data_IF_679622699750
#
_entry.id   IF_679622699750
#
_cell.length_a   1.000
_cell.length_b   1.000
_cell.length_c   1.000
_cell.angle_alpha   90.00
_cell.angle_beta   90.00
_cell.angle_gamma   90.00
#
_symmetry.space_group_name_H-M   'P 1'
#
loop_
_entity.id
_entity.type
_entity.pdbx_description
1 polymer ?
#
# COMPACT_ATOMS: atom_id res chain seq x y z
N UNK A 1 -15.08 -17.78 28.52
CA UNK A 1 -13.78 -18.19 27.97
C UNK A 1 -14.05 -19.35 26.87
N UNK A 2 -13.97 -18.80 25.64
CA UNK A 2 -13.99 -19.99 24.26
C UNK A 2 -12.97 -20.46 24.14
N UNK A 3 -12.40 -21.35 23.72
CA UNK A 3 -12.00 -22.11 22.50
C UNK A 3 -12.15 -22.25 21.84
N UNK A 4 -11.48 -21.80 20.49
CA UNK A 4 -12.08 -22.27 19.26
C UNK A 4 -10.57 -22.92 18.25
N UNK A 5 -10.80 -24.24 18.00
CA UNK A 5 -9.80 -24.76 17.24
C UNK A 5 -10.29 -24.69 15.84
N UNK A 6 -9.63 -24.57 14.69
CA UNK A 6 -10.15 -24.70 13.15
C UNK A 6 -9.20 -24.91 12.85
N UNK A 7 -9.54 -25.72 11.43
CA UNK A 7 -8.32 -26.71 10.67
C UNK A 7 -8.92 -26.15 9.29
N UNK A 8 -7.99 -25.86 8.52
CA UNK A 8 -8.03 -25.60 7.04
C UNK A 8 -6.70 -26.28 6.46
N UNK A 9 -7.87 -26.17 5.32
CA UNK A 9 -6.40 -27.06 4.18
C UNK A 9 -6.32 -25.86 2.56
N UNK A 10 -5.15 -25.22 2.54
CA UNK A 10 -4.32 -25.30 1.30
C UNK A 10 -5.12 -26.13 0.13
N UNK A 11 -5.64 -25.37 -1.12
CA UNK A 11 -6.38 -25.94 -2.15
C UNK A 11 -5.53 -25.50 -3.08
N UNK A 12 -5.31 -24.30 -3.07
CA UNK A 12 -4.51 -23.54 -4.48
C UNK A 12 -3.28 -23.27 -3.92
N UNK A 13 -1.95 -23.20 -4.74
CA UNK A 13 -0.65 -23.47 -4.93
C UNK A 13 -0.63 -21.42 -4.52
N UNK A 14 -2.24 -20.85 -5.33
CA UNK A 14 -1.69 -19.31 -5.10
C UNK A 14 -2.26 -18.52 -3.94
N UNK A 15 -2.16 -19.38 -2.87
CA UNK A 15 -2.35 -18.64 -1.41
C UNK A 15 -1.20 -18.39 -0.65
N UNK A 16 -0.22 -17.54 -0.54
CA UNK A 16 0.77 -17.67 -0.07
C UNK A 16 0.59 -17.74 1.21
N UNK A 17 0.04 -16.99 1.84
CA UNK A 17 -0.50 -16.29 2.81
C UNK A 17 -1.83 -16.29 3.82
N UNK A 18 -1.71 -17.19 5.07
CA UNK A 18 -2.49 -17.70 5.75
C UNK A 18 -2.91 -16.28 6.27
N UNK A 19 -4.39 -15.71 6.28
CA UNK A 19 -5.58 -14.79 6.79
C UNK A 19 -6.13 -15.09 7.96
N UNK A 20 -6.05 -15.26 9.41
CA UNK A 20 -6.97 -15.16 10.03
C UNK A 20 -7.46 -13.69 10.37
N UNK A 21 -8.99 -13.87 10.13
CA UNK A 21 -9.92 -12.43 10.07
C UNK A 21 -10.84 -13.09 11.30
N UNK A 22 -10.87 -11.96 12.51
CA UNK A 22 -11.97 -11.86 13.19
C UNK A 22 -13.32 -10.43 12.44
N UNK A 23 -14.18 -10.75 11.89
CA UNK A 23 -15.34 -10.11 12.02
C UNK A 23 -16.01 -9.58 13.37
N UNK A 24 -15.82 -8.85 13.79
CA UNK A 24 -16.82 -8.32 15.22
C UNK A 24 -17.96 -7.50 14.49
N UNK A 25 -18.50 -7.64 13.30
CA UNK A 25 -19.48 -6.52 12.91
C UNK A 25 -20.98 -6.96 14.12
N UNK A 26 -21.88 -6.72 13.43
CA UNK A 26 -23.30 -6.99 13.62
C UNK A 26 -23.88 -8.17 12.60
N UNK A 27 -23.52 -9.62 13.20
CA UNK A 27 -24.74 -10.16 12.39
C UNK A 27 -26.12 -10.40 12.33
N UNK A 28 -26.84 -11.03 11.57
CA UNK A 28 -28.23 -10.96 11.83
C UNK A 28 -28.96 -11.86 13.15
N UNK A 29 -28.46 -12.11 13.69
CA UNK A 29 -28.38 -12.84 15.30
C UNK A 29 -28.12 -11.89 16.22
N UNK A 30 -27.36 -10.96 16.16
CA UNK A 30 -26.91 -10.03 17.29
C UNK A 30 -27.60 -8.72 17.81
N UNK A 31 -28.68 -8.94 17.45
CA UNK A 31 -29.49 -7.72 17.72
C UNK A 31 -29.91 -7.80 19.11
N UNK A 32 -29.64 -6.55 19.57
CA UNK A 32 -29.30 -6.39 21.19
C UNK A 32 -28.00 -6.54 22.04
N UNK A 33 -27.10 -6.74 21.34
CA UNK A 33 -25.72 -6.84 21.85
C UNK A 33 -25.41 -5.12 22.76
N UNK A 34 -25.32 -5.09 23.71
CA UNK A 34 -24.84 -4.03 24.54
C UNK A 34 -23.07 -3.80 24.07
N UNK A 35 -22.74 -2.54 24.39
CA UNK A 35 -21.44 -2.30 24.13
C UNK A 35 -20.51 -3.59 25.06
N UNK A 36 -19.53 -4.21 24.37
CA UNK A 36 -18.85 -5.12 25.09
C UNK A 36 -17.07 -5.24 24.69
N UNK A 37 -16.62 -5.74 25.34
CA UNK A 37 -15.28 -5.99 24.61
C UNK A 37 -14.90 -7.48 24.29
N UNK A 38 -13.88 -7.09 23.23
CA UNK A 38 -13.73 -8.84 22.71
C UNK A 38 -12.17 -8.73 23.33
N UNK A 39 -12.01 -9.87 23.75
CA UNK A 39 -10.82 -10.32 23.86
C UNK A 39 -10.56 -11.72 23.32
N UNK A 40 -9.09 -11.52 22.27
CA UNK A 40 -8.53 -12.41 21.81
C UNK A 40 -7.18 -13.02 22.04
N UNK A 41 -6.92 -13.72 23.20
CA UNK A 41 -5.86 -14.36 24.02
C UNK A 41 -5.34 -16.07 23.52
N UNK A 42 -4.00 -16.51 23.27
CA UNK A 42 -3.78 -17.57 23.18
C UNK A 42 -3.56 -18.05 21.99
N UNK A 43 -3.33 -17.35 20.95
CA UNK A 43 -3.24 -17.86 20.10
C UNK A 43 -2.71 -18.55 19.02
N UNK A 44 -2.63 -19.82 19.17
CA UNK A 44 -1.40 -20.80 18.51
C UNK A 44 -1.64 -21.15 16.80
N UNK A 45 -1.01 -21.03 16.14
CA UNK A 45 -0.86 -22.10 14.75
C UNK A 45 0.24 -22.62 14.45
N UNK A 46 -0.17 -23.83 14.36
CA UNK A 46 0.57 -24.65 14.22
C UNK A 46 0.38 -25.50 12.95
N UNK A 47 1.52 -26.32 12.05
CA UNK A 47 1.07 -26.60 10.59
C UNK A 47 0.62 -28.19 11.11
N UNK A 48 -0.19 -28.77 10.52
CA UNK A 48 -0.80 -30.22 10.75
C UNK A 48 -0.13 -31.05 9.85
N UNK A 49 0.27 -30.94 8.47
CA UNK A 49 0.56 -31.38 7.55
C UNK A 49 1.07 -30.89 6.67
N UNK A 50 2.56 -31.19 6.46
CA UNK A 50 3.39 -30.74 5.23
C UNK A 50 3.95 -31.80 3.90
N UNK A 51 3.07 -32.66 3.93
CA UNK A 51 3.80 -33.77 3.29
C UNK A 51 3.79 -33.49 1.72
N UNK A 52 2.76 -32.32 1.15
CA UNK A 52 2.73 -32.06 -0.16
C UNK A 52 3.46 -30.63 -0.17
N UNK A 53 4.26 -29.76 1.02
CA UNK A 53 4.39 -28.60 0.72
C UNK A 53 5.34 -28.95 -0.45
N UNK A 54 5.40 -27.98 -1.05
CA UNK A 54 6.73 -27.66 -2.02
C UNK A 54 7.07 -26.38 -1.15
N UNK A 55 8.87 -26.34 -0.92
CA UNK A 55 9.47 -25.71 -0.38
C UNK A 55 9.88 -24.43 -1.62
N UNK A 56 9.01 -23.57 -1.31
CA UNK A 56 9.56 -22.30 -1.89
C UNK A 56 10.91 -22.12 -1.96
N UNK A 57 11.75 -21.98 -2.68
CA UNK A 57 13.33 -21.54 -2.48
C UNK A 57 12.38 -20.10 -1.66
N UNK A 58 13.33 -20.18 -0.31
CA UNK A 58 13.34 -18.87 0.56
C UNK A 58 14.40 -18.33 -0.19
N UNK A 59 14.12 -17.76 -0.85
CA UNK A 59 14.74 -16.22 -1.72
C UNK A 59 14.70 -15.01 0.02
N UNK A 60 15.68 -15.10 0.34
CA UNK A 60 16.05 -14.15 1.85
C UNK A 60 16.18 -13.09 0.83
N UNK A 61 14.91 -12.51 0.90
CA UNK A 61 14.94 -11.21 0.32
C UNK A 61 15.45 -10.20 1.26
N UNK A 62 16.92 -9.79 1.07
CA UNK A 62 17.74 -8.96 1.41
C UNK A 62 16.75 -8.46 2.51
N UNK A 63 17.22 -7.93 3.84
CA UNK A 63 16.04 -6.96 4.31
C UNK A 63 16.58 -5.49 3.72
N UNK A 64 15.90 -4.81 2.75
CA UNK A 64 16.41 -4.12 2.10
C UNK A 64 16.18 -2.28 2.97
N UNK A 65 17.05 -2.30 3.73
CA UNK A 65 17.85 -1.60 4.43
C UNK A 65 17.99 -0.23 3.76
N UNK A 66 17.83 0.27 2.67
CA UNK A 66 17.78 1.27 2.02
C UNK A 66 16.63 1.46 1.09
N UNK A 67 16.37 2.70 1.81
CA UNK A 67 15.25 3.18 1.22
C UNK A 67 15.09 4.97 0.68
N UNK A 68 14.28 4.66 -0.88
CA UNK A 68 14.48 5.78 -1.74
C UNK A 68 12.86 6.11 -2.22
N UNK A 69 12.75 7.36 -2.37
CA UNK A 69 11.60 7.54 -3.47
C UNK A 69 11.51 6.69 -4.78
N UNK A 70 10.69 5.39 -4.64
CA UNK A 70 10.99 3.99 -5.75
C UNK A 70 10.09 4.64 -7.08
N UNK A 71 9.02 6.23 -6.73
CA UNK A 71 8.61 6.47 -8.15
C UNK A 71 9.73 7.44 -8.97
N UNK A 72 10.55 8.35 -8.25
CA UNK A 72 11.52 9.78 -8.70
C UNK A 72 11.80 10.42 -8.01
N UNK A 73 12.67 11.30 -8.39
CA UNK A 73 13.48 12.62 -8.39
C UNK A 73 12.98 13.74 -9.21
N UNK A 74 12.55 15.33 -9.34
CA UNK A 74 12.84 16.07 -10.39
C UNK A 74 14.63 16.78 -9.70
N UNK A 75 14.60 16.81 -11.52
CA UNK A 75 16.11 17.73 -11.63
C UNK A 75 16.35 18.61 -10.32
N UNK A 76 18.09 19.04 -10.34
CA UNK A 76 17.58 19.94 -9.11
C UNK A 76 16.92 20.18 -7.69
N UNK A 77 16.06 19.29 -7.08
CA UNK A 77 15.50 18.96 -5.69
C UNK A 77 16.64 18.20 -5.02
N UNK A 78 16.37 18.61 -3.90
CA UNK A 78 17.25 17.28 -2.54
C UNK A 78 16.76 15.89 -3.12
N UNK A 79 17.27 15.32 -3.07
CA UNK A 79 17.50 13.82 -2.93
C UNK A 79 17.98 12.83 -2.38
N UNK A 80 17.70 12.35 -1.33
CA UNK A 80 17.70 11.58 0.13
C UNK A 80 18.07 10.23 -0.16
N UNK A 81 18.72 8.97 0.23
CA UNK A 81 18.61 7.96 0.39
C UNK A 81 18.92 7.52 2.09
N UNK A 82 18.03 6.79 2.36
CA UNK A 82 17.42 6.44 3.85
C UNK A 82 18.42 4.88 3.90
N UNK A 83 19.80 4.99 5.08
CA UNK A 83 20.01 3.58 5.08
C UNK A 83 19.87 3.11 7.02
N UNK A 84 19.31 2.21 7.06
CA UNK A 84 19.07 1.05 8.25
C UNK A 84 20.13 0.66 8.22
N UNK A 85 19.89 -0.24 9.54
CA UNK A 85 20.66 -1.05 10.66
C UNK A 85 22.36 -0.87 10.22
N UNK A 86 23.16 -1.92 11.29
CA UNK A 86 24.35 -1.58 11.81
C UNK A 86 25.42 -1.87 10.20
N UNK A 87 24.98 -2.80 9.75
CA UNK A 87 25.83 -3.00 8.67
C UNK A 87 26.09 -2.08 6.90
N UNK A 88 25.66 -0.94 7.32
CA UNK A 88 25.11 0.01 6.37
C UNK A 88 26.71 0.42 5.12
N UNK A 89 27.77 -0.07 5.78
CA UNK A 89 29.11 0.72 4.76
C UNK A 89 29.30 2.02 4.93
N UNK A 90 30.08 2.59 4.56
CA UNK A 90 30.37 4.13 4.85
C UNK A 90 30.18 4.42 3.61
N UNK A 91 29.74 4.13 2.22
CA UNK A 91 29.68 4.59 0.54
C UNK A 91 28.55 4.01 0.53
N UNK A 92 27.81 4.79 -0.58
CA UNK A 92 26.87 4.67 -1.56
C UNK A 92 27.15 4.78 -3.50
N UNK A 93 27.28 4.21 -4.20
CA UNK A 93 26.80 4.72 -5.84
C UNK A 93 25.46 4.97 -6.17
N UNK A 94 25.43 5.55 -7.16
CA UNK A 94 24.12 5.56 -7.81
C UNK A 94 24.69 5.45 -9.36
N UNK A 95 24.20 4.35 -10.04
CA UNK A 95 24.17 3.71 -11.16
C UNK A 95 23.11 4.12 -12.21
N UNK A 96 23.65 4.57 -13.80
CA UNK A 96 22.76 4.87 -14.01
C UNK A 96 22.69 3.27 -15.06
N UNK A 97 20.91 3.05 -15.25
CA UNK A 97 20.77 1.49 -15.63
C UNK A 97 20.56 1.62 -17.27
N UNK A 98 20.69 2.77 -17.80
CA UNK A 98 21.23 2.20 -19.44
C UNK A 98 22.43 2.03 -20.06
N UNK A 99 23.51 2.50 -19.18
CA UNK A 99 24.68 2.14 -19.68
C UNK A 99 25.85 1.41 -18.17
N UNK A 100 25.00 1.23 -17.40
CA UNK A 100 25.35 0.69 -16.11
C UNK A 100 27.13 1.41 -15.76
N UNK A 101 27.16 2.64 -15.69
CA UNK A 101 28.00 3.34 -15.27
C UNK A 101 27.83 4.14 -13.97
N UNK A 102 28.69 4.35 -13.02
CA UNK A 102 28.53 4.92 -11.29
C UNK A 102 28.48 6.63 -11.80
N UNK A 103 27.72 7.00 -11.98
CA UNK A 103 27.66 8.41 -12.10
C UNK A 103 27.69 9.34 -10.84
N UNK A 104 28.04 8.80 -9.37
CA UNK A 104 28.00 9.47 -8.03
C UNK A 104 28.61 8.24 -7.42
N UNK A 105 29.48 8.86 -6.43
CA UNK A 105 29.21 8.14 -5.59
C UNK A 105 29.45 8.93 -3.91
N UNK A 106 28.33 8.93 -3.07
CA UNK A 106 28.41 9.33 -2.05
C UNK A 106 28.72 9.03 -0.47
N UNK A 107 28.30 9.35 0.31
CA UNK A 107 29.00 9.25 2.25
C UNK A 107 27.58 8.58 2.72
N UNK A 108 27.35 7.42 3.49
CA UNK A 108 26.39 7.51 4.14
C UNK A 108 26.30 7.96 5.74
N UNK A 109 26.18 9.13 5.87
CA UNK A 109 26.53 9.90 7.14
C UNK A 109 25.28 10.00 8.04
N UNK A 110 25.24 11.40 8.79
CA UNK A 110 24.26 12.17 9.44
C UNK A 110 23.68 10.92 10.41
N UNK A 111 24.24 10.14 11.03
CA UNK A 111 23.36 8.91 12.27
C UNK A 111 22.57 9.64 12.92
N UNK A 112 20.96 9.48 12.86
CA UNK A 112 19.91 9.37 13.71
C UNK A 112 19.00 8.50 14.55
N UNK A 113 18.84 8.39 15.52
CA UNK A 113 17.80 7.08 16.13
C UNK A 113 16.83 7.90 15.77
N UNK A 114 15.74 6.85 15.12
CA UNK A 114 14.47 7.05 14.50
C UNK A 114 13.23 6.37 15.93
N UNK A 115 12.70 7.45 16.72
CA UNK A 115 11.75 6.45 17.58
C UNK A 115 10.83 5.81 17.77
N UNK A 116 10.18 6.48 16.19
CA UNK A 116 8.79 5.52 15.76
C UNK A 116 9.16 4.47 15.53
N UNK A 117 10.50 4.20 15.21
CA UNK A 117 10.58 2.79 13.92
C UNK A 117 11.45 1.99 14.95
N UNK A 118 11.85 2.54 16.00
CA UNK A 118 12.56 1.57 17.02
C UNK A 118 14.39 1.53 16.72
N UNK A 119 15.12 2.26 15.59
CA UNK A 119 15.76 2.27 14.98
C UNK A 119 16.91 3.03 15.04
N UNK A 120 18.11 3.14 14.00
CA UNK A 120 19.41 4.10 13.94
C UNK A 120 18.87 4.33 12.38
N UNK A 121 19.00 5.31 11.61
CA UNK A 121 18.88 5.86 10.68
C UNK A 121 20.25 6.39 10.20
N UNK A 122 20.37 6.72 8.54
CA UNK A 122 21.78 6.99 8.23
C UNK A 122 21.18 8.04 7.07
N UNK A 123 22.23 8.63 6.18
CA UNK A 123 21.37 9.67 4.91
C UNK A 123 22.33 9.58 4.25
N UNK A 124 22.17 9.32 2.77
CA UNK A 124 23.11 9.73 1.83
C UNK A 124 22.40 11.06 0.75
N UNK A 125 23.02 12.00 0.84
CA UNK A 125 22.19 13.39 -0.48
C UNK A 125 23.34 12.90 -1.56
N UNK A 126 22.44 13.15 -2.87
CA UNK A 126 23.09 12.50 -3.84
C UNK A 126 21.86 13.96 -5.06
N UNK A 127 21.45 15.27 -4.25
CA UNK A 127 21.41 15.99 -5.06
C UNK A 127 21.45 16.07 -6.38
N UNK A 128 23.35 16.63 -6.37
CA UNK A 128 24.13 16.53 -7.46
C UNK A 128 23.79 15.93 -8.66
N UNK A 129 23.26 14.48 -8.81
CA UNK A 129 22.57 13.98 -10.12
C UNK A 129 21.24 14.52 -10.16
N UNK A 130 21.25 14.87 -11.40
CA UNK A 130 20.34 15.79 -11.90
C UNK A 130 20.10 15.38 -12.88
N UNK A 131 20.58 14.73 -14.33
CA UNK A 131 20.62 14.59 -15.36
C UNK A 131 18.84 13.67 -15.70
N UNK A 132 18.21 13.29 -16.66
CA UNK A 132 17.57 12.85 -16.67
C UNK A 132 17.49 11.25 -17.14
N UNK A 133 16.97 10.41 -16.38
CA UNK A 133 17.14 8.80 -16.54
C UNK A 133 16.84 7.97 -15.62
N UNK A 134 17.03 6.54 -15.41
CA UNK A 134 16.48 5.65 -15.03
C UNK A 134 18.16 5.59 -13.76
N UNK A 135 17.81 4.96 -13.05
CA UNK A 135 18.70 4.82 -11.62
C UNK A 135 18.88 3.95 -10.45
N UNK A 136 19.69 3.07 -10.56
CA UNK A 136 19.97 2.01 -8.94
C UNK A 136 20.75 3.02 -7.94
N UNK A 137 20.54 2.25 -6.71
CA UNK A 137 21.25 2.87 -5.74
C UNK A 137 22.20 1.07 -5.41
N UNK A 138 23.45 1.39 -4.99
CA UNK A 138 24.80 0.05 -4.55
C UNK A 138 25.49 0.68 -3.37
N UNK A 139 25.08 -0.32 -2.68
CA UNK A 139 26.26 -0.56 -1.33
C UNK A 139 26.90 -1.79 -1.45
N UNK A 140 28.46 -1.85 -1.00
CA UNK A 140 28.75 -2.83 -0.48
C UNK A 140 28.01 -3.73 0.36
N UNK A 141 27.53 -3.44 1.21
CA UNK A 141 27.23 -4.13 2.34
C UNK A 141 25.71 -4.87 1.86
N UNK A 142 25.35 -4.58 1.10
CA UNK A 142 23.93 -4.44 0.24
C UNK A 142 23.73 -5.05 -0.99
N UNK A 143 24.39 -4.63 -1.57
CA UNK A 143 24.69 -4.82 -3.60
C UNK A 143 23.48 -3.74 -4.23
N UNK A 144 22.79 -4.10 -5.01
CA UNK A 144 22.42 -3.27 -5.95
C UNK A 144 21.04 -3.16 -5.50
N UNK A 145 19.72 -1.89 -5.36
CA UNK A 145 18.58 -1.63 -4.90
C UNK A 145 17.82 -1.22 -5.73
N UNK A 146 16.41 -1.23 -6.40
CA UNK A 146 15.34 -0.39 -6.70
C UNK A 146 15.83 0.62 -7.58
N UNK A 147 15.34 0.36 -8.95
CA UNK A 147 15.46 1.53 -10.17
C UNK A 147 14.17 2.65 -9.85
N UNK A 148 14.88 3.72 -10.06
CA UNK A 148 13.82 4.99 -9.50
C UNK A 148 14.48 5.93 -11.10
N UNK A 149 13.39 7.07 -10.82
CA UNK A 149 13.82 7.82 -12.11
C UNK A 149 14.16 9.06 -11.67
N UNK A 150 15.26 9.87 -12.30
CA UNK A 150 15.10 11.53 -12.43
C UNK A 150 14.79 12.21 -13.31
N UNK A 151 13.44 12.87 -13.55
CA UNK A 151 13.01 13.67 -14.58
C UNK A 151 12.09 14.97 -14.42
N UNK A 152 11.62 15.73 -14.98
CA UNK A 152 10.07 16.33 -15.10
C UNK A 152 8.94 16.03 -14.81
N UNK A 153 9.10 14.67 -15.73
CA UNK A 153 7.53 14.14 -15.57
C UNK A 153 7.25 12.78 -14.49
N UNK A 154 8.71 12.74 -13.87
CA UNK A 154 8.65 11.54 -12.54
C UNK A 154 7.19 11.70 -11.93
N UNK A 155 6.36 12.48 -11.35
CA UNK A 155 4.77 12.77 -11.07
C UNK A 155 4.12 12.89 -11.46
N UNK A 156 3.89 13.01 -13.20
CA UNK A 156 2.72 12.81 -13.44
C UNK A 156 1.54 11.79 -14.09
N UNK A 157 2.27 10.39 -14.23
CA UNK A 157 1.41 8.96 -13.52
C UNK A 157 0.85 9.33 -12.23
N UNK A 158 1.31 9.66 -11.14
CA UNK A 158 0.86 9.14 -10.00
C UNK A 158 -0.39 10.79 -9.93
N UNK A 159 0.11 11.43 -10.71
CA UNK A 159 -0.97 12.79 -10.33
C UNK A 159 -2.35 12.12 -11.18
N UNK A 160 -1.97 11.56 -12.43
CA UNK A 160 -3.02 11.33 -13.41
C UNK A 160 -3.73 10.30 -12.45
N UNK A 161 -3.29 8.84 -11.95
CA UNK A 161 -3.61 8.14 -10.99
C UNK A 161 -4.56 8.55 -10.00
N UNK A 162 -3.91 9.54 -9.13
CA UNK A 162 -4.72 9.67 -7.94
C UNK A 162 -5.90 10.58 -8.73
N UNK A 163 -5.92 11.24 -9.69
CA UNK A 163 -7.35 12.19 -9.83
C UNK A 163 -7.89 11.36 -10.95
N UNK A 164 -7.45 9.89 -11.36
CA UNK A 164 -8.49 8.59 -12.01
C UNK A 164 -8.93 8.02 -10.57
N UNK A 165 -8.05 7.95 -9.43
CA UNK A 165 -8.95 7.35 -8.47
C UNK A 165 -10.22 8.25 -7.54
N UNK A 166 -9.89 9.38 -7.75
CA UNK A 166 -11.32 10.06 -7.26
C UNK A 166 -12.67 10.53 -8.61
N UNK A 167 -12.09 9.88 -9.52
CA UNK A 167 -13.03 9.93 -10.70
C UNK A 167 -13.99 8.62 -10.66
N UNK A 168 -12.67 7.89 -10.43
CA UNK A 168 -13.46 6.56 -10.02
C UNK A 168 -15.04 6.87 -9.00
N UNK A 169 -14.31 7.16 -8.05
CA UNK A 169 -15.22 7.28 -6.41
C UNK A 169 -16.55 8.15 -6.82
N UNK A 170 -16.79 8.91 -7.79
CA UNK A 170 -18.17 9.97 -8.16
C UNK A 170 -18.86 9.20 -7.78
N UNK A 171 -19.91 9.43 -7.07
CA UNK A 171 -21.48 9.77 -6.57
C UNK A 171 -22.48 10.05 -7.25
N UNK A 172 -23.80 9.26 -7.89
CA UNK A 172 -24.26 10.09 -8.43
C UNK A 172 -24.69 10.85 -9.62
N UNK A 173 -23.33 10.04 -10.28
CA UNK A 173 -23.57 9.98 -12.32
C UNK A 173 -22.68 8.55 -12.76
N UNK A 174 -23.34 8.19 -13.51
CA UNK A 174 -23.10 6.93 -14.83
C UNK A 174 -21.64 7.23 -14.32
N UNK A 175 -21.15 5.96 -14.04
CA UNK A 175 -19.48 6.30 -14.16
C UNK A 175 -19.00 4.67 -15.98
N UNK A 176 -18.53 5.48 -16.50
CA UNK A 176 -17.68 4.46 -17.59
C UNK A 176 -17.27 3.38 -16.86
N UNK A 177 -17.33 2.01 -17.30
CA UNK A 177 -16.99 0.48 -16.95
C UNK A 177 -15.93 0.66 -17.67
N UNK A 178 -15.30 1.25 -18.35
CA UNK A 178 -14.26 1.10 -18.88
C UNK A 178 -12.81 1.92 -17.95
N UNK A 179 -13.68 2.97 -17.06
CA UNK A 179 -12.59 3.71 -16.87
C UNK A 179 -12.62 3.41 -14.85
N UNK A 180 -13.84 3.28 -14.33
CA UNK A 180 -13.84 2.13 -13.24
C UNK A 180 -13.61 0.99 -12.74
N UNK A 181 -14.74 0.20 -13.71
CA UNK A 181 -14.69 -1.17 -13.08
C UNK A 181 -14.92 -1.52 -12.00
N UNK A 182 -14.34 -2.57 -11.50
CA UNK A 182 -14.83 -3.11 -10.48
C UNK A 182 -14.11 -2.01 -8.58
N UNK A 183 -13.98 -0.86 -9.53
CA UNK A 183 -13.12 0.83 -8.41
C UNK A 183 -14.57 1.45 -8.30
N UNK A 184 -15.85 1.32 -9.03
CA UNK A 184 -16.93 2.55 -8.37
C UNK A 184 -17.00 2.01 -7.22
N UNK A 185 -17.68 3.18 -7.08
CA UNK A 185 -18.10 3.13 -4.95
C UNK A 185 -18.53 1.72 -4.52
N UNK A 186 -17.83 2.12 -3.17
CA UNK A 186 -18.22 0.32 -2.19
C UNK A 186 -19.16 -0.04 -2.23
N UNK A 187 -19.40 -1.19 -1.38
CA UNK A 187 -20.50 -1.64 -1.26
C UNK A 187 -20.83 -1.48 0.36
N UNK A 188 -22.07 -0.96 0.43
CA UNK A 188 -22.96 -0.54 1.74
C UNK A 188 -23.89 -1.13 2.05
N UNK A 189 -23.92 -2.51 3.02
CA UNK A 189 -24.98 -2.94 3.42
C UNK A 189 -25.83 -2.47 4.10
N UNK A 190 -26.16 -0.87 4.60
CA UNK A 190 -26.89 -0.26 5.50
C UNK A 190 -28.05 0.18 4.28
N UNK A 191 -27.99 0.85 3.31
CA UNK A 191 -28.71 1.00 2.27
C UNK A 191 -29.48 2.49 2.63
N UNK A 192 -28.77 3.15 3.29
CA UNK A 192 -29.72 4.36 4.56
C UNK A 192 -30.34 5.31 3.03
N UNK A 193 -30.42 4.99 2.00
CA UNK A 193 -31.25 5.74 1.00
C UNK A 193 -32.39 5.18 0.08
N UNK A 194 -33.44 5.75 0.30
CA UNK A 194 -34.45 5.13 -0.49
C UNK A 194 -34.62 4.28 -1.11
N UNK A 195 -33.43 4.93 -2.75
CA UNK A 195 -32.94 4.17 -4.06
C UNK A 195 -32.07 2.94 -3.99
N UNK A 196 -31.18 2.78 -2.78
CA UNK A 196 -30.27 1.79 -2.59
C UNK A 196 -31.31 0.94 -2.22
N UNK A 197 -32.32 1.25 -0.88
CA UNK A 197 -33.25 0.22 -0.25
C UNK A 197 -34.07 0.05 -1.33
N UNK A 198 -34.34 0.46 -1.56
CA UNK A 198 -35.54 -0.34 -3.08
C UNK A 198 -34.82 -1.04 -3.59
N UNK A 199 -33.49 -0.47 -4.43
CA UNK A 199 -32.68 -1.87 -5.70
C UNK A 199 -32.13 -2.94 -5.54
N UNK A 200 -31.67 -2.83 -3.64
CA UNK A 200 -30.67 -3.58 -3.18
C UNK A 200 -30.97 -4.23 -1.95
N UNK A 201 -32.35 -4.42 -1.87
CA UNK A 201 -32.60 -5.06 -0.61
C UNK A 201 -32.51 -6.85 -0.64
N UNK A 202 -31.85 -7.34 -1.49
CA UNK A 202 -31.56 -9.15 -1.01
C UNK A 202 -30.29 -9.04 -1.59
N UNK A 203 -29.05 -8.06 -2.01
CA UNK A 203 -28.18 -8.05 -2.18
C UNK A 203 -27.14 -8.25 -1.83
N UNK A 204 -26.11 -9.54 -1.53
CA UNK A 204 -25.30 -9.24 -0.83
C UNK A 204 -24.14 -8.11 -0.56
N UNK A 205 -23.69 -7.85 0.95
CA UNK A 205 -22.99 -6.75 1.55
C UNK A 205 -22.15 -6.18 -0.02
N UNK A 206 -21.09 -7.31 -0.38
CA UNK A 206 -20.56 -6.90 -1.04
C UNK A 206 -20.40 -6.49 -2.83
N UNK A 207 -21.54 -6.43 -2.98
CA UNK A 207 -22.29 -6.35 -4.51
C UNK A 207 -23.40 -5.22 -4.38
N UNK A 208 -23.81 -4.74 -3.26
CA UNK A 208 -24.41 -3.21 -2.87
C UNK A 208 -23.77 -2.02 -4.04
N UNK A 209 -23.95 -1.77 -4.78
CA UNK A 209 -23.42 -0.68 -5.34
C UNK A 209 -24.37 -0.60 -6.70
N UNK A 210 -24.87 0.63 -6.71
CA UNK A 210 -25.75 1.16 -7.58
C UNK A 210 -25.26 2.62 -8.02
N UNK A 211 -25.43 2.33 -9.46
CA UNK A 211 -25.03 3.73 -10.15
C UNK A 211 -26.17 4.74 -10.29
N UNK A 212 -26.86 5.36 -9.32
CA UNK A 212 -28.13 6.48 -9.09
C UNK A 212 -27.66 7.20 -8.60
N UNK A 213 -27.90 8.78 -8.60
CA UNK A 213 -27.58 9.97 -7.85
C UNK A 213 -28.90 9.34 -6.83
N UNK A 214 -29.98 9.13 -6.53
CA UNK A 214 -30.72 8.67 -5.38
C UNK A 214 -30.00 7.86 -4.43
N UNK A 215 -28.89 6.88 -4.82
CA UNK A 215 -27.86 6.29 -4.06
C UNK A 215 -26.94 6.40 -3.20
N UNK A 216 -26.91 7.69 -2.02
CA UNK A 216 -26.02 8.12 -1.97
C UNK A 216 -25.13 7.53 -0.83
N UNK A 217 -25.74 6.39 -0.44
CA UNK A 217 -25.45 5.58 0.77
C UNK A 217 -23.92 4.66 -0.04
N UNK A 218 -24.64 4.05 -0.82
CA UNK A 218 -23.39 3.21 -1.48
C UNK A 218 -22.85 3.94 -2.48
N UNK A 219 -22.67 4.98 -2.49
CA UNK A 219 -21.81 5.97 -3.09
C UNK A 219 -20.75 7.22 -2.72
N UNK A 220 -21.28 7.24 -1.58
CA UNK A 220 -20.41 7.78 0.17
C UNK A 220 -19.33 7.83 -0.16
N UNK A 221 -18.49 7.26 -0.71
CA UNK A 221 -16.74 7.56 -1.00
C UNK A 221 -16.18 8.92 -0.39
N UNK A 222 -16.94 9.51 -1.72
CA UNK A 222 -15.93 10.84 -2.58
C UNK A 222 -15.51 12.11 -1.92
N UNK A 223 -16.75 12.28 -1.05
CA UNK A 223 -16.66 13.66 0.24
C UNK A 223 -15.67 13.71 0.90
N UNK A 224 -15.15 12.89 1.58
CA UNK A 224 -13.64 13.44 2.66
C UNK A 224 -12.36 13.00 2.46
N UNK A 225 -11.98 12.43 1.28
CA UNK A 225 -10.80 12.20 0.70
C UNK A 225 -10.58 13.45 -0.55
N UNK A 226 -11.14 14.09 -1.05
CA UNK A 226 -10.84 15.64 -1.85
C UNK A 226 -10.17 16.40 -1.18
N UNK A 227 -10.71 17.21 -0.04
CA UNK A 227 -9.83 17.68 0.76
C UNK A 227 -8.30 17.67 1.35
N UNK A 228 -8.06 16.39 1.90
CA UNK A 228 -6.75 16.30 1.96
C UNK A 228 -5.74 15.94 1.03
N UNK A 229 -6.56 15.29 -0.65
CA UNK A 229 -5.61 14.99 -1.72
C UNK A 229 -5.11 16.52 -2.27
N UNK A 230 -6.55 17.51 -2.23
CA UNK A 230 -5.43 18.74 -2.91
C UNK A 230 -5.19 19.21 -2.15
N UNK A 231 -4.97 19.72 -0.90
CA UNK A 231 -4.12 19.96 -0.15
C UNK A 231 -2.49 19.28 0.08
N UNK A 232 -2.27 18.07 -0.06
CA UNK A 232 -1.17 17.58 -0.11
C UNK A 232 -0.95 17.78 -1.87
N UNK A 233 -1.11 17.70 -2.85
CA UNK A 233 -1.32 18.13 -4.08
C UNK A 233 -1.02 19.53 -4.32
N UNK A 234 -1.16 20.53 -3.38
CA UNK A 234 -0.59 22.09 -3.45
C UNK A 234 0.34 21.80 -2.83
N UNK A 235 1.28 20.49 -2.05
CA UNK A 235 2.60 20.74 -1.51
C UNK A 235 3.50 20.15 -1.99
N UNK A 236 3.43 19.33 -3.21
CA UNK A 236 3.90 19.01 -4.56
C UNK A 236 4.31 19.63 -5.49
N UNK A 237 4.30 21.12 -5.79
CA UNK A 237 4.30 22.26 -6.37
C UNK A 237 5.49 22.98 -5.50
#
# INVERSE_FOLDING_TARGET
MQTKILEFKYEEASDPVLRLVCNCGLFDDTEGLDEHEIYIDNVSLEMIDDSNAVKAEVVEVPSKDVNVNQIGYLPGTKKTAIFRGDTKGDSFEIINVENNETVYTGKIENEKMNSTAGETNYYGDFTEVAEAGTYKIKTEAYGEFYEFKIGEDVYDNVFADTVKMLHKQRCGIKLDPSIAGEFTGGPDSKLEDPYAAAMLKDTPAAKCYVDNHGSFSTNEITIYWNSPFIFTMNALK
#
